data_IF_633137539640
#
_entry.id   IF_633137539640
#
_cell.length_a   1.000
_cell.length_b   1.000
_cell.length_c   1.000
_cell.angle_alpha   90.00
_cell.angle_beta   90.00
_cell.angle_gamma   90.00
#
_symmetry.space_group_name_H-M   'P 1'
#
loop_
_entity.id
_entity.type
_entity.pdbx_description
1 polymer ?
#
# COMPACT_ATOMS: atom_id res chain seq x y z
N UNK A 1 -10.94 9.65 16.91
CA UNK A 1 -9.57 8.60 17.62
C UNK A 1 -10.32 7.08 18.33
N UNK A 2 -10.42 6.14 17.36
CA UNK A 2 -10.97 5.00 18.07
C UNK A 2 -10.19 4.49 19.11
N UNK A 3 -10.06 4.17 19.84
CA UNK A 3 -9.28 3.37 20.72
C UNK A 3 -9.80 1.77 20.63
N UNK A 4 -9.35 0.96 19.96
CA UNK A 4 -9.49 -0.16 19.92
C UNK A 4 -8.59 -1.45 20.72
N UNK A 5 -9.79 -1.67 21.96
CA UNK A 5 -9.56 -2.50 22.92
C UNK A 5 -9.89 -3.75 22.36
N UNK A 6 -10.42 -4.64 20.99
CA UNK A 6 -11.00 -5.79 20.74
C UNK A 6 -9.87 -6.83 20.66
N UNK A 7 -8.91 -6.57 20.00
CA UNK A 7 -7.93 -7.04 19.28
C UNK A 7 -6.49 -7.52 19.91
N UNK A 8 -6.69 -7.51 21.19
CA UNK A 8 -5.21 -8.13 22.01
C UNK A 8 -5.98 -8.44 23.32
N UNK A 9 -5.55 -9.30 23.55
CA UNK A 9 -5.09 -9.64 24.87
C UNK A 9 -4.79 -11.31 25.02
N UNK A 10 -3.49 -11.05 25.88
CA UNK A 10 -3.07 -12.42 25.56
C UNK A 10 -3.46 -13.60 26.82
N UNK A 11 -2.77 -14.96 26.72
CA UNK A 11 -2.94 -15.78 27.69
C UNK A 11 -1.73 -15.90 29.05
N UNK A 12 -2.17 -14.62 29.71
CA UNK A 12 -2.44 -14.77 31.08
C UNK A 12 -3.59 -15.24 31.77
N UNK A 13 -4.06 -16.51 32.05
CA UNK A 13 -5.06 -17.10 32.91
C UNK A 13 -6.10 -16.14 32.84
N UNK A 14 -6.47 -15.48 31.41
CA UNK A 14 -7.60 -14.71 31.39
C UNK A 14 -8.61 -15.25 31.82
N UNK A 15 -9.50 -14.49 33.08
CA UNK A 15 -10.23 -14.98 33.55
C UNK A 15 -11.29 -14.31 32.48
N UNK A 16 -12.22 -15.85 31.93
CA UNK A 16 -13.32 -15.92 31.61
C UNK A 16 -14.56 -16.20 31.93
N UNK A 17 -15.51 -15.33 32.26
CA UNK A 17 -16.76 -15.69 33.09
C UNK A 17 -17.86 -15.53 32.34
N UNK A 18 -18.75 -16.40 32.42
CA UNK A 18 -20.07 -16.19 32.09
C UNK A 18 -21.22 -15.86 33.01
N UNK A 19 -21.64 -14.61 33.14
CA UNK A 19 -22.86 -14.16 33.98
C UNK A 19 -23.78 -13.75 33.03
N UNK A 20 -24.98 -13.85 33.98
CA UNK A 20 -26.34 -13.12 33.90
C UNK A 20 -27.33 -14.35 34.10
N UNK A 21 -28.76 -14.53 33.75
CA UNK A 21 -30.20 -14.28 34.89
C UNK A 21 -30.33 -15.97 34.29
N UNK A 22 -30.90 -16.50 35.01
CA UNK A 22 -31.58 -17.65 34.84
C UNK A 22 -32.92 -18.03 35.27
N UNK A 23 -33.87 -18.28 34.13
CA UNK A 23 -35.14 -18.66 33.63
C UNK A 23 -35.87 -20.01 34.09
N UNK A 24 -36.80 -20.06 34.25
CA UNK A 24 -37.17 -21.76 34.02
C UNK A 24 -38.55 -21.41 33.57
N UNK A 25 -38.92 -22.42 32.73
CA UNK A 25 -39.89 -22.93 31.41
C UNK A 25 -40.57 -23.92 31.58
N UNK A 26 -41.05 -24.24 32.28
CA UNK A 26 -41.91 -25.47 32.01
C UNK A 26 -41.11 -26.10 33.24
N UNK A 27 -40.61 -27.51 32.54
CA UNK A 27 -39.54 -28.31 32.62
C UNK A 27 -38.31 -28.30 32.33
N UNK A 28 -38.06 -27.00 31.60
CA UNK A 28 -36.58 -26.56 30.79
C UNK A 28 -36.00 -25.54 32.41
N UNK A 29 -34.88 -25.60 32.31
CA UNK A 29 -34.22 -24.56 32.96
C UNK A 29 -33.21 -24.20 31.67
N UNK A 30 -33.34 -22.52 31.59
CA UNK A 30 -32.67 -21.53 30.54
C UNK A 30 -31.79 -20.43 30.99
N UNK A 31 -30.48 -20.76 31.12
CA UNK A 31 -29.47 -19.42 31.37
C UNK A 31 -28.89 -18.79 30.44
N UNK A 32 -28.89 -17.43 30.02
CA UNK A 32 -28.38 -16.78 29.04
C UNK A 32 -27.36 -15.79 29.82
N UNK A 33 -25.96 -16.45 29.60
CA UNK A 33 -25.22 -15.45 30.13
C UNK A 33 -23.98 -15.04 29.30
N UNK A 34 -24.08 -13.74 29.27
CA UNK A 34 -22.57 -13.10 29.27
C UNK A 34 -21.44 -13.40 29.14
N UNK A 35 -20.42 -13.31 28.20
CA UNK A 35 -19.35 -13.96 28.07
C UNK A 35 -18.40 -12.81 28.37
N UNK A 36 -17.81 -12.69 29.28
CA UNK A 36 -16.56 -11.70 29.57
C UNK A 36 -15.10 -12.10 29.60
N UNK A 37 -14.23 -11.64 28.92
CA UNK A 37 -12.74 -12.24 29.33
C UNK A 37 -11.90 -10.70 29.27
N UNK A 38 -11.48 -10.31 30.26
CA UNK A 38 -10.82 -9.44 31.09
C UNK A 38 -11.44 -8.16 31.01
N UNK A 39 -12.99 -8.57 31.31
CA UNK A 39 -14.36 -7.41 31.14
C UNK A 39 -14.13 -6.80 30.21
N UNK A 40 -13.72 -7.63 28.72
CA UNK A 40 -14.33 -7.45 27.48
C UNK A 40 -15.68 -8.55 26.93
N UNK A 41 -16.85 -8.13 26.88
CA UNK A 41 -17.26 -8.70 26.12
C UNK A 41 -17.00 -9.94 24.98
N UNK A 42 -17.75 -11.18 24.63
CA UNK A 42 -17.11 -11.46 24.03
C UNK A 42 -18.16 -12.34 23.06
N UNK A 43 -18.85 -12.71 23.70
CA UNK A 43 -19.96 -13.37 23.19
C UNK A 43 -21.20 -13.76 24.40
N UNK A 44 -22.58 -14.54 23.75
CA UNK A 44 -23.59 -14.71 24.79
C UNK A 44 -23.54 -16.55 24.80
N UNK A 45 -23.54 -17.34 25.95
CA UNK A 45 -23.71 -18.57 25.96
C UNK A 45 -25.12 -18.42 26.32
N UNK A 46 -25.42 -19.96 25.87
CA UNK A 46 -26.71 -20.11 26.18
C UNK A 46 -27.10 -21.44 26.87
N UNK A 47 -27.36 -21.98 28.22
CA UNK A 47 -27.28 -23.29 28.57
C UNK A 47 -28.46 -23.73 28.83
N UNK A 48 -28.68 -24.53 28.38
CA UNK A 48 -30.14 -25.23 28.69
C UNK A 48 -30.23 -26.81 29.46
N UNK A 49 -30.63 -26.80 30.21
CA UNK A 49 -31.12 -27.98 30.94
C UNK A 49 -32.93 -28.47 31.14
N UNK A 50 -32.91 -29.67 30.93
CA UNK A 50 -34.15 -30.49 31.08
C UNK A 50 -34.26 -30.99 32.27
N UNK A 51 -34.97 -30.86 33.08
CA UNK A 51 -34.80 -30.78 34.67
C UNK A 51 -35.35 -32.39 34.61
N UNK A 52 -36.17 -33.33 34.32
CA UNK A 52 -36.74 -34.31 34.54
C UNK A 52 -36.12 -35.46 34.05
N UNK A 53 -34.98 -35.27 33.14
CA UNK A 53 -34.35 -36.68 32.53
C UNK A 53 -32.79 -36.20 32.93
N UNK A 54 -31.90 -36.76 33.38
CA UNK A 54 -30.45 -36.80 33.87
C UNK A 54 -29.65 -38.00 32.53
N UNK A 55 -30.17 -38.50 31.63
CA UNK A 55 -30.02 -39.27 30.15
C UNK A 55 -29.83 -38.69 29.67
N UNK A 56 -28.39 -37.89 28.59
CA UNK A 56 -28.29 -37.25 27.62
C UNK A 56 -29.44 -37.53 26.95
N UNK A 57 -28.75 -38.97 26.20
CA UNK A 57 -29.91 -39.46 24.88
C UNK A 57 -31.27 -39.69 25.02
N UNK A 58 -32.00 -39.68 25.90
CA UNK A 58 -33.45 -39.37 26.17
C UNK A 58 -33.82 -38.09 26.05
N UNK A 59 -32.71 -37.17 26.38
CA UNK A 59 -33.62 -35.59 26.49
C UNK A 59 -32.90 -34.73 25.60
N UNK A 60 -31.85 -35.62 24.59
CA UNK A 60 -31.40 -34.65 23.50
C UNK A 60 -32.50 -33.86 22.27
N UNK A 61 -33.27 -34.41 22.00
CA UNK A 61 -34.12 -33.96 20.89
C UNK A 61 -34.84 -33.13 21.25
N UNK A 62 -35.75 -33.07 22.67
CA UNK A 62 -36.38 -32.27 23.02
C UNK A 62 -35.79 -30.93 23.52
N UNK A 63 -34.35 -31.04 24.31
CA UNK A 63 -33.82 -30.03 24.18
C UNK A 63 -32.83 -29.24 23.15
N UNK A 64 -33.11 -29.90 21.57
CA UNK A 64 -32.59 -29.47 20.86
C UNK A 64 -34.00 -28.50 19.65
N UNK A 65 -35.18 -29.45 19.80
CA UNK A 65 -35.91 -28.62 19.67
C UNK A 65 -36.63 -27.32 19.76
N UNK A 66 -36.73 -27.39 21.71
CA UNK A 66 -36.52 -26.05 22.50
C UNK A 66 -35.89 -25.23 22.14
N UNK A 67 -34.52 -25.47 21.84
CA UNK A 67 -33.24 -24.91 21.41
C UNK A 67 -33.70 -24.14 19.89
N UNK A 68 -34.16 -25.15 19.22
CA UNK A 68 -34.69 -24.37 17.73
C UNK A 68 -36.47 -23.50 17.88
N UNK A 69 -36.52 -23.77 18.69
CA UNK A 69 -37.80 -22.87 18.98
C UNK A 69 -37.17 -21.17 18.97
N UNK A 70 -36.43 -20.80 19.77
CA UNK A 70 -35.81 -19.61 19.87
C UNK A 70 -34.43 -19.35 19.14
N UNK A 71 -34.03 -20.29 18.45
CA UNK A 71 -32.47 -19.86 18.43
C UNK A 71 -32.39 -20.55 16.88
N UNK A 72 -33.58 -21.07 16.21
CA UNK A 72 -33.90 -21.23 14.33
C UNK A 72 -32.68 -22.38 14.13
N UNK A 73 -32.17 -22.15 13.10
CA UNK A 73 -31.15 -23.01 12.27
C UNK A 73 -30.18 -22.77 12.70
N UNK A 74 -29.86 -21.63 14.27
CA UNK A 74 -28.42 -21.82 14.37
C UNK A 74 -28.04 -23.07 15.44
N UNK A 75 -29.23 -23.34 15.55
CA UNK A 75 -29.11 -24.88 16.71
C UNK A 75 -28.13 -26.39 15.71
N UNK A 76 -27.10 -26.79 16.38
CA UNK A 76 -26.98 -27.84 15.69
C UNK A 76 -27.30 -29.27 15.93
N UNK A 77 -27.54 -30.06 14.44
CA UNK A 77 -28.42 -31.43 14.48
C UNK A 77 -27.87 -32.48 15.29
N UNK A 78 -26.47 -31.34 15.42
CA UNK A 78 -25.08 -33.49 16.40
C UNK A 78 -25.42 -32.87 17.84
N UNK A 79 -25.35 -33.50 18.96
CA UNK A 79 -24.77 -33.23 20.40
C UNK A 79 -23.61 -32.58 20.30
N UNK A 80 -23.22 -31.94 21.61
CA UNK A 80 -21.88 -31.67 21.69
C UNK A 80 -20.89 -31.96 21.86
N UNK A 81 -19.57 -31.84 21.42
CA UNK A 81 -18.48 -33.22 21.03
C UNK A 81 -18.09 -33.80 22.15
N UNK A 82 -18.01 -32.84 23.07
CA UNK A 82 -17.61 -33.64 24.35
C UNK A 82 -19.10 -34.57 25.09
N UNK A 83 -20.21 -34.53 24.91
CA UNK A 83 -21.02 -35.65 25.14
C UNK A 83 -21.86 -36.58 24.35
N UNK A 84 -20.97 -36.55 22.83
CA UNK A 84 -21.28 -37.47 22.06
C UNK A 84 -20.72 -39.01 22.37
N UNK A 85 -20.13 -39.27 23.20
CA UNK A 85 -19.08 -40.29 23.89
C UNK A 85 -20.17 -41.04 24.89
N UNK A 86 -20.93 -40.29 25.56
CA UNK A 86 -21.77 -40.24 26.84
C UNK A 86 -23.02 -40.06 27.07
N UNK A 87 -23.64 -39.83 26.21
CA UNK A 87 -25.15 -39.93 25.35
C UNK A 87 -25.94 -40.91 26.46
N UNK A 88 -25.45 -41.85 26.61
CA UNK A 88 -26.36 -42.51 27.69
C UNK A 88 -26.19 -43.22 29.24
N UNK A 89 -24.84 -41.96 29.48
CA UNK A 89 -24.20 -41.85 30.73
C UNK A 89 -25.35 -41.49 31.80
N UNK A 90 -25.22 -41.45 32.77
CA UNK A 90 -25.81 -40.03 33.84
C UNK A 90 -24.80 -39.08 33.40
N UNK A 91 -25.79 -37.45 33.32
CA UNK A 91 -25.49 -36.64 33.18
C UNK A 91 -25.01 -35.68 34.50
N UNK A 92 -23.98 -35.36 35.28
CA UNK A 92 -22.96 -34.94 35.88
C UNK A 92 -22.96 -33.11 35.84
N UNK A 93 -22.68 -32.82 37.25
CA UNK A 93 -22.46 -31.17 37.09
C UNK A 93 -20.89 -30.82 36.33
N UNK A 94 -19.87 -32.21 36.97
CA UNK A 94 -18.78 -32.34 35.92
C UNK A 94 -18.81 -31.90 34.18
N UNK A 95 -20.38 -32.27 33.42
CA UNK A 95 -19.85 -32.26 32.01
C UNK A 95 -20.58 -30.81 31.92
N UNK A 96 -21.10 -30.15 32.18
CA UNK A 96 -21.62 -28.76 32.34
C UNK A 96 -20.52 -27.70 32.44
N UNK A 97 -19.42 -28.16 33.56
CA UNK A 97 -17.95 -27.87 33.21
C UNK A 97 -17.32 -28.13 32.41
N UNK A 98 -17.27 -29.06 31.82
CA UNK A 98 -16.21 -29.67 30.29
C UNK A 98 -17.00 -28.98 29.36
N UNK A 99 -18.03 -28.62 29.28
CA UNK A 99 -18.80 -27.95 28.10
C UNK A 99 -18.19 -26.65 28.05
N UNK A 100 -18.53 -25.64 29.18
CA UNK A 100 -18.07 -24.00 29.31
C UNK A 100 -16.60 -24.36 29.00
N UNK A 101 -15.88 -25.05 29.63
CA UNK A 101 -14.23 -25.16 29.36
C UNK A 101 -14.29 -25.69 28.05
N UNK A 102 -14.77 -26.10 27.33
CA UNK A 102 -14.49 -26.06 25.38
C UNK A 102 -14.90 -24.79 24.43
N UNK A 103 -16.04 -23.81 24.87
CA UNK A 103 -17.14 -23.02 24.21
C UNK A 103 -15.78 -21.89 24.95
N UNK A 104 -15.13 -21.93 26.34
CA UNK A 104 -13.86 -20.72 26.85
C UNK A 104 -13.01 -21.16 25.83
N UNK A 105 -12.38 -22.34 25.75
CA UNK A 105 -11.07 -22.26 24.55
C UNK A 105 -11.62 -21.84 23.58
N UNK A 106 -12.72 -22.00 22.90
CA UNK A 106 -13.08 -21.37 21.20
C UNK A 106 -12.98 -19.81 22.04
N UNK A 107 -13.56 -19.45 22.58
CA UNK A 107 -13.22 -17.74 22.91
C UNK A 107 -11.72 -17.41 22.56
N UNK A 108 -10.97 -18.12 23.85
CA UNK A 108 -9.62 -17.82 23.80
C UNK A 108 -8.83 -17.90 22.42
N UNK A 109 -9.40 -19.04 21.28
CA UNK A 109 -8.80 -19.08 20.09
C UNK A 109 -9.42 -17.96 19.26
N UNK A 110 -10.01 -17.51 18.95
CA UNK A 110 -10.65 -16.62 18.42
C UNK A 110 -10.27 -15.06 18.30
N UNK A 111 -9.35 -14.92 19.49
CA UNK A 111 -8.47 -13.84 19.46
C UNK A 111 -6.69 -14.15 18.86
N UNK A 112 -6.87 -14.45 17.75
CA UNK A 112 -5.41 -15.27 17.10
C UNK A 112 -4.21 -15.06 16.43
N UNK A 113 -3.68 -13.67 17.52
CA UNK A 113 -2.51 -13.02 17.46
C UNK A 113 -1.20 -13.86 18.50
N UNK A 114 -0.54 -14.66 17.35
CA UNK A 114 0.69 -15.34 17.46
C UNK A 114 1.41 -14.39 17.77
N UNK A 115 2.95 -15.12 18.38
CA UNK A 115 4.12 -14.44 18.20
C UNK A 115 4.73 -14.22 17.40
N UNK A 116 4.28 -14.98 15.85
CA UNK A 116 4.92 -14.63 14.77
C UNK A 116 4.01 -14.25 13.74
N UNK A 117 2.49 -13.66 14.55
CA UNK A 117 1.66 -12.77 13.84
C UNK A 117 2.34 -11.23 13.25
N UNK A 118 1.81 -11.50 11.86
CA UNK A 118 2.31 -9.76 11.23
C UNK A 118 1.73 -8.85 10.91
N UNK A 119 2.10 -7.72 11.36
CA UNK A 119 1.46 -6.66 11.10
C UNK A 119 0.35 -6.63 9.83
N UNK A 120 0.88 -7.02 8.68
CA UNK A 120 -0.42 -7.53 7.70
C UNK A 120 -1.34 -8.53 8.11
N UNK A 121 -1.34 -9.41 8.53
CA UNK A 121 -2.35 -10.21 9.64
C UNK A 121 -2.89 -9.51 10.28
N UNK A 122 -2.14 -9.18 10.99
CA UNK A 122 -3.20 -7.70 11.76
C UNK A 122 -4.30 -7.06 11.23
N UNK A 123 -3.60 -6.29 10.16
CA UNK A 123 -4.82 -5.40 9.34
C UNK A 123 -5.72 -6.08 8.44
N UNK A 124 -5.36 -7.47 7.94
CA UNK A 124 -6.17 -8.19 7.26
C UNK A 124 -7.33 -8.50 8.36
N UNK A 125 -7.19 -9.03 9.66
CA UNK A 125 -8.14 -9.05 10.70
C UNK A 125 -9.28 -7.66 10.89
N UNK A 126 -8.39 -6.48 10.91
CA UNK A 126 -9.16 -5.66 11.32
C UNK A 126 -9.92 -5.05 9.93
N UNK A 127 -9.79 -5.32 8.86
CA UNK A 127 -10.69 -5.73 7.84
C UNK A 127 -11.55 -6.06 7.56
N UNK A 128 -11.50 -7.51 7.92
CA UNK A 128 -13.14 -8.49 8.53
C UNK A 128 -13.94 -7.99 9.50
N UNK A 129 -13.22 -7.61 10.81
CA UNK A 129 -13.96 -6.39 11.76
C UNK A 129 -14.84 -5.77 11.41
N UNK A 130 -14.21 -4.67 9.80
CA UNK A 130 -14.75 -3.37 9.34
C UNK A 130 -14.21 -3.48 8.07
N UNK A 131 -15.20 -3.49 6.96
CA UNK A 131 -14.85 -4.03 5.52
C UNK A 131 -14.47 -1.92 5.57
N UNK A 132 -15.27 -1.06 6.23
CA UNK A 132 -14.89 0.34 5.53
C UNK A 132 -13.04 0.49 5.36
N UNK A 133 -12.80 -0.47 6.54
CA UNK A 133 -11.44 0.01 6.81
C UNK A 133 -10.16 -0.93 5.65
N UNK A 134 -10.26 -0.97 4.12
CA UNK A 134 -9.62 -1.92 3.69
C UNK A 134 -7.93 -1.58 4.12
N UNK A 135 -7.20 -2.73 3.75
CA UNK A 135 -5.74 -2.83 4.45
C UNK A 135 -5.13 -1.41 3.90
N UNK A 136 -4.85 -1.24 2.62
CA UNK A 136 -4.26 0.08 2.67
C UNK A 136 -4.53 1.31 3.40
N UNK A 137 -5.53 1.48 3.21
CA UNK A 137 -5.93 2.76 4.44
C UNK A 137 -5.45 2.44 5.88
N UNK A 138 -4.59 1.71 6.76
CA UNK A 138 -4.37 1.23 7.37
C UNK A 138 -2.82 1.23 7.87
N UNK A 139 -2.36 2.40 8.75
CA UNK A 139 -1.49 2.35 9.76
C UNK A 139 -1.17 2.60 10.98
N UNK A 140 -0.78 1.24 11.66
CA UNK A 140 -0.30 0.79 12.88
C UNK A 140 0.65 1.02 13.83
N UNK A 141 0.76 1.73 14.63
CA UNK A 141 1.68 2.31 15.40
C UNK A 141 2.23 2.04 16.67
N UNK A 142 3.13 1.94 17.28
CA UNK A 142 3.47 1.68 18.71
C UNK A 142 2.78 2.50 19.69
N UNK A 143 2.84 3.94 19.06
CA UNK A 143 3.00 5.15 20.23
C UNK A 143 1.85 5.92 19.07
N UNK A 144 1.05 7.25 19.73
CA UNK A 144 0.19 7.85 18.83
C UNK A 144 0.86 8.60 18.02
N UNK A 145 1.82 9.09 18.18
CA UNK A 145 2.94 10.08 17.15
C UNK A 145 3.76 9.16 16.57
N UNK A 146 4.13 7.63 17.29
CA UNK A 146 4.80 7.07 16.49
C UNK A 146 4.91 6.68 14.80
N UNK A 147 6.27 5.97 14.23
CA UNK A 147 6.81 5.69 13.12
C UNK A 147 5.03 4.43 13.03
N UNK A 148 5.27 4.65 11.83
CA UNK A 148 3.62 3.20 11.16
C UNK A 148 4.61 1.95 11.02
N UNK A 149 4.51 1.13 11.71
CA UNK A 149 5.07 0.00 11.25
C UNK A 149 4.85 -0.85 10.17
N UNK A 150 5.90 -1.81 9.52
CA UNK A 150 6.03 -2.51 8.57
C UNK A 150 5.44 -3.46 8.53
N UNK A 151 4.41 -3.73 7.07
CA UNK A 151 3.82 -4.92 7.09
C UNK A 151 4.35 -6.38 7.26
N UNK A 152 5.87 -6.38 7.44
CA UNK A 152 6.19 -7.45 7.54
C UNK A 152 7.25 -7.73 9.04
N UNK A 153 6.77 -6.79 9.66
CA UNK A 153 7.08 -6.52 11.30
C UNK A 153 6.30 -7.39 11.58
N UNK A 154 7.44 -8.40 13.35
CA UNK A 154 6.23 -9.56 13.78
C UNK A 154 5.89 -9.13 14.84
N UNK A 155 4.50 -9.35 15.87
CA UNK A 155 4.64 -8.94 17.13
C UNK A 155 5.92 -9.10 18.15
N UNK A 156 6.34 -10.17 17.93
CA UNK A 156 7.92 -10.70 18.41
C UNK A 156 9.08 -9.68 17.93
N UNK A 157 9.16 -9.17 16.78
CA UNK A 157 10.16 -8.27 16.36
C UNK A 157 9.98 -6.72 17.60
N UNK A 158 8.37 -6.38 17.81
CA UNK A 158 8.11 -5.47 18.09
C UNK A 158 7.84 -5.51 19.60
N UNK A 159 8.45 -6.30 20.19
CA UNK A 159 8.31 -6.83 21.45
C UNK A 159 7.18 -6.33 22.43
N UNK A 160 6.02 -6.55 21.43
CA UNK A 160 4.52 -6.23 22.52
C UNK A 160 4.76 -7.21 23.01
N UNK A 161 4.54 -6.84 24.09
CA UNK A 161 3.94 -7.85 25.92
C UNK A 161 2.72 -7.47 25.72
N UNK A 162 1.98 -8.47 26.31
CA UNK A 162 0.32 -8.81 27.23
C UNK A 162 -0.13 -7.56 27.35
N UNK A 163 -0.83 -6.69 27.25
CA UNK A 163 -1.56 -5.59 27.21
C UNK A 163 -1.12 -4.74 26.46
N UNK A 164 -0.25 -4.65 25.79
CA UNK A 164 0.87 -4.11 24.62
C UNK A 164 -0.39 -2.80 23.83
N UNK A 165 -0.31 -1.84 23.34
CA UNK A 165 -1.37 -1.07 22.72
C UNK A 165 -0.99 -1.12 21.52
N UNK A 166 -1.70 -0.80 20.10
CA UNK A 166 -1.51 -0.62 19.00
C UNK A 166 -2.50 0.61 18.82
N UNK A 167 -1.68 1.83 18.00
CA UNK A 167 -2.37 3.10 17.60
C UNK A 167 -2.74 2.65 16.07
N UNK A 168 -4.08 3.17 16.02
CA UNK A 168 -4.54 3.21 14.85
C UNK A 168 -4.32 4.68 13.92
N UNK A 169 -4.03 4.95 12.77
CA UNK A 169 -4.30 5.96 12.05
C UNK A 169 -4.44 5.80 10.62
N UNK A 170 -5.96 6.13 10.48
CA UNK A 170 -6.63 6.45 8.88
C UNK A 170 -6.03 7.50 7.84
N UNK A 171 -5.05 6.69 6.74
CA UNK A 171 -5.10 7.45 6.42
C UNK A 171 -5.29 8.31 5.02
N UNK A 172 -6.58 7.90 5.44
CA UNK A 172 -7.65 8.37 3.89
C UNK A 172 -7.76 7.21 2.73
N UNK A 173 -8.72 7.67 1.68
CA UNK A 173 -8.33 7.22 0.18
C UNK A 173 -7.15 6.52 -0.19
N UNK A 174 -6.72 5.62 -0.55
CA UNK A 174 -5.28 5.41 -1.05
C UNK A 174 -5.35 4.83 -2.45
N UNK A 175 -4.45 4.79 -3.27
CA UNK A 175 -4.14 4.95 -4.64
C UNK A 175 -3.19 3.86 -4.78
N UNK A 176 -3.00 3.04 -5.97
CA UNK A 176 -2.03 1.95 -5.90
C UNK A 176 -0.46 3.08 -6.72
N UNK A 177 0.86 3.05 -6.66
CA UNK A 177 1.18 3.72 -7.04
C UNK A 177 1.77 3.56 -8.34
N UNK A 178 1.95 1.99 -9.17
CA UNK A 178 1.30 2.04 -10.41
C UNK A 178 0.19 2.96 -11.35
N UNK A 179 -0.83 2.92 -10.74
CA UNK A 179 -2.24 3.65 -11.15
C UNK A 179 -1.77 4.97 -11.26
N UNK A 180 -0.97 5.44 -10.23
CA UNK A 180 -0.41 7.14 -9.90
C UNK A 180 0.21 7.69 -11.52
N UNK A 181 1.31 6.67 -11.35
CA UNK A 181 2.54 7.31 -12.41
C UNK A 181 1.81 6.79 -13.83
N UNK A 182 0.82 5.79 -13.68
CA UNK A 182 0.12 6.06 -15.29
C UNK A 182 -0.45 6.99 -15.37
N UNK A 183 -1.66 7.56 -14.63
CA UNK A 183 -1.97 8.76 -14.62
C UNK A 183 -1.20 10.00 -14.43
N UNK A 184 -0.24 10.31 -13.79
CA UNK A 184 0.69 11.12 -13.98
C UNK A 184 1.41 11.34 -15.26
N UNK A 185 1.50 10.26 -15.76
CA UNK A 185 2.70 9.79 -17.34
C UNK A 185 1.95 10.41 -18.31
N UNK A 186 0.48 9.51 -18.41
CA UNK A 186 -1.11 9.65 -19.81
C UNK A 186 -1.14 11.22 -19.57
N UNK A 187 -1.18 12.11 -18.78
CA UNK A 187 -2.06 13.11 -19.20
C UNK A 187 -0.90 14.14 -19.93
N UNK A 188 0.80 14.09 -19.78
CA UNK A 188 1.35 14.90 -20.46
C UNK A 188 1.55 14.79 -22.39
N UNK A 189 1.51 13.26 -22.07
CA UNK A 189 1.26 12.56 -23.82
C UNK A 189 -0.10 13.31 -24.22
N UNK A 190 -1.03 12.83 -23.93
CA UNK A 190 -2.72 13.03 -24.33
C UNK A 190 -2.48 14.58 -24.71
N UNK A 191 -2.19 15.33 -23.38
CA UNK A 191 -1.85 17.34 -23.70
C UNK A 191 -1.24 17.75 -24.90
N UNK A 192 -0.04 17.15 -24.80
CA UNK A 192 0.94 17.73 -25.43
C UNK A 192 0.25 17.04 -26.86
N UNK A 193 0.00 15.85 -27.18
CA UNK A 193 -0.65 15.45 -28.60
C UNK A 193 -2.09 16.53 -29.35
N UNK A 194 -3.02 16.45 -27.93
CA UNK A 194 -3.59 17.46 -28.00
C UNK A 194 -3.67 19.16 -28.59
N UNK A 195 -2.46 19.61 -27.57
CA UNK A 195 -2.13 20.95 -28.43
C UNK A 195 -0.73 20.77 -29.30
N UNK A 196 -0.23 19.80 -29.65
CA UNK A 196 0.06 19.72 -31.18
C UNK A 196 -0.66 19.52 -32.56
N UNK A 197 -2.31 19.13 -32.43
CA UNK A 197 -3.12 18.99 -33.47
C UNK A 197 -3.64 20.72 -33.43
N UNK A 198 -2.92 21.35 -32.88
CA UNK A 198 -3.31 23.35 -33.05
C UNK A 198 -5.38 23.68 -33.00
N UNK A 199 -5.64 22.90 -31.57
CA UNK A 199 -7.51 23.27 -31.76
C UNK A 199 -7.24 24.61 -31.98
N UNK A 200 -8.21 25.14 -32.48
CA UNK A 200 -9.06 26.25 -32.64
C UNK A 200 -9.29 26.64 -31.11
N UNK A 201 -8.98 26.25 -30.37
CA UNK A 201 -9.22 26.92 -28.53
C UNK A 201 -8.03 27.39 -28.32
N UNK A 202 -7.23 27.11 -28.86
CA UNK A 202 -5.48 27.68 -28.23
C UNK A 202 -5.01 28.63 -29.14
N UNK A 203 -5.33 28.25 -30.44
CA UNK A 203 -4.41 28.88 -31.20
C UNK A 203 -5.26 29.88 -32.43
N UNK A 204 -6.73 29.73 -32.41
CA UNK A 204 -7.45 30.42 -33.30
C UNK A 204 -7.21 30.01 -34.49
N UNK A 205 -8.10 30.45 -35.90
CA UNK A 205 -7.78 30.07 -37.16
C UNK A 205 -6.53 30.06 -37.40
N UNK A 206 -5.44 28.95 -37.43
CA UNK A 206 -4.33 28.55 -38.08
C UNK A 206 -3.88 27.63 -38.78
N UNK A 207 -3.54 27.75 -40.22
CA UNK A 207 -2.96 26.71 -40.58
C UNK A 207 -2.31 25.21 -40.08
N UNK A 208 -3.00 24.21 -39.80
CA UNK A 208 -2.79 23.23 -39.33
C UNK A 208 -1.84 22.12 -39.93
N UNK A 209 -1.31 22.37 -41.15
CA UNK A 209 -0.18 21.79 -41.99
C UNK A 209 0.88 21.87 -42.16
N UNK A 210 1.68 23.31 -41.64
CA UNK A 210 2.62 24.16 -41.55
C UNK A 210 3.26 24.05 -40.13
N UNK A 211 4.18 22.43 -39.59
CA UNK A 211 5.18 23.15 -38.45
C UNK A 211 6.44 22.80 -39.18
N UNK A 212 7.28 23.49 -38.28
CA UNK A 212 8.44 23.91 -37.92
C UNK A 212 9.09 22.61 -37.51
N UNK A 213 10.07 21.88 -38.74
CA UNK A 213 10.21 20.61 -38.42
C UNK A 213 11.02 20.24 -36.91
N UNK A 214 11.54 20.98 -36.13
CA UNK A 214 11.86 21.20 -34.60
C UNK A 214 10.38 20.80 -33.74
N UNK A 215 9.37 21.44 -34.03
CA UNK A 215 8.08 21.34 -33.20
C UNK A 215 7.64 19.76 -33.61
N UNK A 216 8.15 18.91 -34.65
CA UNK A 216 7.83 18.10 -35.37
C UNK A 216 8.42 16.96 -34.55
N UNK A 217 9.92 17.11 -34.28
CA UNK A 217 10.94 16.03 -33.28
C UNK A 217 10.43 16.67 -31.89
N UNK A 218 10.10 17.61 -31.58
CA UNK A 218 9.81 17.99 -29.92
C UNK A 218 8.45 16.93 -30.05
N UNK A 219 7.65 16.96 -30.80
CA UNK A 219 6.45 15.98 -30.13
C UNK A 219 6.92 14.61 -30.47
N UNK A 220 7.70 13.84 -31.02
CA UNK A 220 8.11 12.67 -31.16
C UNK A 220 9.03 12.80 -29.72
N UNK A 221 10.32 13.20 -29.39
CA UNK A 221 11.00 13.44 -28.37
C UNK A 221 9.64 13.02 -27.37
N UNK A 222 8.83 14.30 -27.24
CA UNK A 222 8.40 14.19 -25.59
C UNK A 222 7.41 13.03 -25.80
N UNK A 223 6.89 12.43 -26.79
CA UNK A 223 6.26 11.21 -26.85
C UNK A 223 6.99 9.94 -26.21
N UNK A 224 7.90 9.56 -27.00
CA UNK A 224 8.65 8.55 -26.65
C UNK A 224 8.76 8.71 -25.07
N UNK A 225 9.54 10.04 -24.66
CA UNK A 225 10.13 9.84 -23.37
C UNK A 225 8.73 9.23 -22.80
N UNK A 226 7.87 10.03 -22.77
CA UNK A 226 6.24 9.61 -21.79
C UNK A 226 5.63 8.27 -22.32
N UNK A 227 6.01 7.42 -23.39
CA UNK A 227 5.27 6.52 -23.81
C UNK A 227 6.68 5.41 -22.96
N UNK A 228 7.80 6.03 -23.03
CA UNK A 228 8.89 5.13 -22.38
C UNK A 228 8.54 5.09 -20.79
N UNK A 229 8.64 6.27 -20.27
CA UNK A 229 7.83 6.41 -19.00
C UNK A 229 6.63 4.93 -18.40
N UNK A 230 5.61 5.26 -18.86
CA UNK A 230 4.42 4.35 -19.22
C UNK A 230 4.72 3.00 -19.14
N UNK A 231 5.91 2.43 -20.44
CA UNK A 231 6.42 1.21 -20.36
C UNK A 231 6.77 0.66 -19.02
N UNK A 232 8.07 1.47 -18.67
CA UNK A 232 8.80 1.52 -17.37
C UNK A 232 7.81 1.08 -16.33
N UNK A 233 6.69 1.59 -16.40
CA UNK A 233 5.58 1.72 -14.80
C UNK A 233 5.24 0.63 -15.35
N UNK A 234 4.93 -0.29 -16.41
CA UNK A 234 3.93 -1.58 -16.67
C UNK A 234 4.92 -2.08 -16.35
N UNK A 235 6.01 -2.32 -16.99
CA UNK A 235 6.83 -3.61 -17.20
C UNK A 235 8.10 -3.57 -16.57
N UNK A 236 8.78 -2.64 -16.23
CA UNK A 236 10.37 -2.35 -15.35
C UNK A 236 10.06 -2.04 -13.71
N UNK A 237 9.18 -1.28 -13.49
CA UNK A 237 9.52 -0.86 -12.17
C UNK A 237 8.82 -1.77 -11.02
N UNK A 238 9.07 -1.79 -9.98
CA UNK A 238 8.77 -2.76 -8.73
C UNK A 238 8.72 -1.28 -7.57
N UNK A 239 7.71 -1.48 -7.39
CA UNK A 239 6.85 -0.55 -6.22
C UNK A 239 7.29 -1.16 -5.04
N UNK A 240 8.09 -0.22 -3.38
CA UNK A 240 8.28 -0.93 -2.64
C UNK A 240 6.82 -0.67 -1.39
N UNK A 241 6.23 0.56 -1.85
CA UNK A 241 5.08 0.71 -1.22
C UNK A 241 3.64 -0.04 -1.82
N UNK A 242 2.62 0.07 -1.38
CA UNK A 242 1.76 -0.18 -2.42
C UNK A 242 0.72 0.73 -2.54
N UNK A 243 0.92 1.92 -1.77
CA UNK A 243 -0.15 2.87 -2.48
C UNK A 243 0.45 4.38 -1.63
N UNK A 244 -0.37 5.67 -2.53
CA UNK A 244 -0.27 6.87 -1.97
C UNK A 244 -1.91 7.26 -1.68
N UNK A 245 -2.08 8.30 -0.95
CA UNK A 245 -2.66 9.35 -0.51
C UNK A 245 -3.53 9.89 -2.00
N UNK A 246 -5.16 9.55 -2.06
CA UNK A 246 -5.46 10.23 -3.31
C UNK A 246 -5.35 11.31 -3.84
N UNK A 247 -5.53 12.27 -2.72
CA UNK A 247 -5.57 13.59 -2.71
C UNK A 247 -4.17 13.97 -3.54
N UNK A 248 -3.03 13.51 -3.24
CA UNK A 248 -1.29 13.94 -4.09
C UNK A 248 -1.51 13.21 -5.52
N UNK A 249 -2.50 12.20 -5.75
CA UNK A 249 -2.75 12.09 -7.39
C UNK A 249 -2.91 13.42 -7.96
N UNK A 250 -4.07 14.10 -7.95
CA UNK A 250 -4.65 15.58 -8.42
C UNK A 250 -3.19 16.66 -7.96
N UNK A 251 -2.45 16.83 -7.08
CA UNK A 251 -1.19 17.73 -7.12
C UNK A 251 -0.26 17.13 -8.08
N UNK A 252 0.23 16.03 -8.12
CA UNK A 252 1.18 15.40 -9.18
C UNK A 252 0.49 15.46 -10.41
N UNK A 253 -0.53 14.91 -10.95
CA UNK A 253 -1.01 15.21 -12.08
C UNK A 253 -1.47 16.77 -12.69
N UNK A 254 -1.75 17.45 -11.98
CA UNK A 254 -1.64 19.00 -12.41
C UNK A 254 -0.71 19.68 -12.44
N UNK A 255 0.37 19.29 -11.73
CA UNK A 255 1.64 19.81 -11.92
C UNK A 255 2.36 19.49 -13.43
N UNK A 256 2.41 18.25 -14.17
CA UNK A 256 2.83 17.32 -15.30
C UNK A 256 1.79 17.59 -15.99
N UNK A 257 0.73 17.81 -16.02
CA UNK A 257 -0.36 18.08 -17.22
C UNK A 257 -0.13 19.79 -17.65
N UNK A 258 -0.32 20.77 -16.70
CA UNK A 258 -0.06 21.70 -16.54
C UNK A 258 1.31 22.21 -17.47
N UNK A 259 2.30 21.78 -16.93
CA UNK A 259 3.34 22.33 -17.68
C UNK A 259 3.84 21.45 -18.83
N UNK A 260 2.69 20.72 -19.23
CA UNK A 260 2.87 19.87 -20.73
C UNK A 260 2.17 20.47 -21.41
N UNK A 261 0.88 21.25 -21.29
CA UNK A 261 0.39 22.10 -21.94
C UNK A 261 1.10 23.45 -22.13
N UNK A 262 1.36 23.79 -20.99
CA UNK A 262 2.38 25.55 -21.25
C UNK A 262 3.50 24.92 -22.29
N UNK A 263 3.87 23.74 -22.33
CA UNK A 263 5.29 23.65 -23.38
C UNK A 263 4.92 23.43 -24.39
N UNK A 264 3.78 22.59 -24.37
CA UNK A 264 3.22 22.11 -25.93
C UNK A 264 2.68 23.33 -26.53
N UNK A 265 2.15 24.40 -25.83
CA UNK A 265 1.34 25.63 -26.45
C UNK A 265 2.53 26.50 -27.38
N UNK A 266 3.88 26.63 -26.70
CA UNK A 266 4.64 27.34 -27.02
C UNK A 266 5.39 26.70 -28.22
N UNK A 267 5.97 25.62 -27.62
CA UNK A 267 6.96 24.50 -28.77
C UNK A 267 5.87 24.73 -30.14
N UNK A 268 4.28 24.42 -29.95
CA UNK A 268 3.20 24.22 -31.07
C UNK A 268 3.05 25.37 -31.83
N UNK A 269 3.61 26.51 -31.56
CA UNK A 269 2.87 27.55 -31.55
C UNK A 269 3.26 28.10 -33.26
N UNK A 270 2.24 28.70 -34.11
CA UNK A 270 2.62 29.11 -35.05
C UNK A 270 3.83 29.75 -35.21
N UNK A 271 4.42 31.04 -34.57
CA UNK A 271 5.07 31.99 -34.17
C UNK A 271 5.95 31.33 -33.47
N UNK A 272 6.20 29.86 -33.49
CA UNK A 272 7.58 29.00 -32.47
C UNK A 272 8.73 29.43 -33.78
N UNK A 273 9.70 30.47 -32.76
CA UNK A 273 10.94 30.78 -33.25
C UNK A 273 11.74 29.49 -33.17
N UNK A 274 12.69 28.58 -34.30
CA UNK A 274 13.31 27.56 -34.25
C UNK A 274 15.04 27.91 -33.86
N UNK A 275 15.64 27.38 -32.89
CA UNK A 275 17.44 27.59 -32.16
C UNK A 275 17.72 27.18 -33.80
N UNK A 276 18.94 27.40 -33.21
CA UNK A 276 20.34 27.09 -34.60
C UNK A 276 20.10 25.74 -34.88
N UNK A 277 20.83 25.70 -35.85
CA UNK A 277 21.03 23.95 -36.20
C UNK A 277 21.77 22.87 -35.77
N UNK A 278 23.19 23.96 -34.35
CA UNK A 278 23.85 23.50 -33.61
C UNK A 278 22.95 22.89 -32.00
N UNK A 279 22.54 24.30 -31.75
CA UNK A 279 21.58 23.59 -30.58
C UNK A 279 20.43 22.48 -30.37
N UNK A 280 19.52 22.41 -31.81
CA UNK A 280 18.70 21.28 -32.50
C UNK A 280 19.44 20.30 -32.24
N UNK A 281 20.92 20.05 -33.43
CA UNK A 281 21.56 18.75 -33.06
C UNK A 281 22.11 18.44 -31.91
N UNK A 282 22.70 19.58 -30.97
CA UNK A 282 23.56 18.80 -29.91
C UNK A 282 22.56 18.39 -28.80
N UNK A 283 21.65 19.21 -28.85
CA UNK A 283 20.31 18.61 -28.02
C UNK A 283 19.44 17.85 -28.23
N UNK A 284 19.31 17.15 -29.37
CA UNK A 284 18.42 15.90 -29.76
C UNK A 284 19.76 14.91 -29.38
N UNK A 285 21.08 14.71 -29.57
CA UNK A 285 21.69 13.84 -29.43
C UNK A 285 22.00 13.86 -28.00
N UNK A 286 22.12 14.63 -27.42
CA UNK A 286 22.10 14.67 -25.85
C UNK A 286 20.80 13.98 -24.87
N UNK A 287 19.61 14.60 -25.51
CA UNK A 287 18.22 13.83 -25.02
C UNK A 287 18.31 12.33 -25.25
N UNK A 288 18.85 11.85 -26.04
CA UNK A 288 18.75 10.32 -27.02
C UNK A 288 19.50 9.54 -25.78
N UNK A 289 20.90 10.78 -25.71
CA UNK A 289 21.97 9.87 -24.97
C UNK A 289 21.44 9.86 -23.66
N UNK A 290 20.64 10.50 -23.01
CA UNK A 290 20.02 10.99 -21.84
C UNK A 290 18.74 9.66 -21.16
N UNK A 291 17.72 9.99 -22.06
CA UNK A 291 16.59 8.70 -22.21
C UNK A 291 17.30 7.41 -22.03
N UNK A 292 18.38 6.89 -23.26
CA UNK A 292 18.78 5.64 -23.05
C UNK A 292 19.49 5.31 -21.62
N UNK A 293 20.73 6.18 -21.22
CA UNK A 293 20.79 6.18 -19.55
C UNK A 293 20.15 5.91 -18.80
N UNK A 294 18.72 6.72 -18.62
CA UNK A 294 17.72 6.63 -17.64
C UNK A 294 17.17 5.60 -17.40
N UNK A 295 16.87 4.81 -19.12
CA UNK A 295 16.34 3.46 -19.47
C UNK A 295 17.14 2.40 -18.39
N UNK A 296 18.62 2.66 -18.89
CA UNK A 296 19.87 1.62 -18.53
C UNK A 296 20.06 1.63 -16.61
N UNK A 297 19.13 2.58 -16.51
CA UNK A 297 19.62 2.92 -14.74
C UNK A 297 18.16 2.09 -14.04
N UNK A 298 16.87 2.44 -15.21
CA UNK A 298 15.83 1.82 -14.58
C UNK A 298 15.88 -0.25 -14.67
N UNK A 299 16.38 -0.47 -15.79
CA UNK A 299 16.82 -1.57 -15.68
C UNK A 299 17.44 -1.97 -14.85
N UNK A 300 18.91 -1.63 -14.70
CA UNK A 300 19.68 -1.76 -13.43
C UNK A 300 19.23 -1.96 -12.08
N UNK A 301 18.20 -1.33 -11.80
CA UNK A 301 17.51 -0.98 -11.02
C UNK A 301 16.42 -2.10 -10.25
N UNK A 302 15.64 -2.55 -11.25
CA UNK A 302 14.77 -3.52 -11.34
C UNK A 302 15.69 -4.78 -11.35
N UNK A 303 16.86 -4.81 -11.32
CA UNK A 303 17.41 -6.39 -11.32
C UNK A 303 17.88 -6.49 -10.24
N UNK A 304 18.17 -5.50 -8.64
CA UNK A 304 18.74 -5.46 -7.84
C UNK A 304 17.56 -5.94 -6.78
N UNK A 305 16.25 -6.00 -7.46
CA UNK A 305 14.99 -6.61 -6.36
C UNK A 305 14.61 -7.94 -7.09
N UNK A 306 15.21 -9.19 -6.48
CA UNK A 306 14.55 -10.77 -6.90
C UNK A 306 12.89 -10.14 -7.23
N UNK A 307 11.69 -10.70 -7.85
CA UNK A 307 10.24 -10.63 -8.07
C UNK A 307 9.69 -11.60 -6.57
N UNK A 308 8.94 -10.58 -5.99
CA UNK A 308 7.97 -10.92 -4.95
C UNK A 308 9.62 -10.74 -3.18
N UNK A 309 10.28 -9.90 -3.85
CA UNK A 309 11.25 -9.44 -2.24
C UNK A 309 11.19 -8.26 -2.13
N UNK A 310 11.34 -7.85 -0.97
CA UNK A 310 11.79 -5.81 -0.47
C UNK A 310 12.67 -5.81 0.08
N UNK A 311 13.79 -6.62 -0.32
CA UNK A 311 15.09 -6.37 0.28
C UNK A 311 15.88 -4.90 -1.13
N UNK A 312 16.37 -4.57 0.13
CA UNK A 312 17.18 -3.40 -0.42
C UNK A 312 18.28 -3.74 -0.85
N UNK A 313 18.94 -3.17 -1.70
CA UNK A 313 20.04 -3.59 -2.05
C UNK A 313 21.30 -2.12 -2.57
N UNK A 314 22.37 -2.02 -2.03
CA UNK A 314 23.32 -0.77 -3.11
C UNK A 314 23.28 -0.90 -4.72
N UNK A 315 23.04 0.25 -5.45
CA UNK A 315 23.35 -0.06 -6.38
C UNK A 315 24.66 0.16 -6.99
N UNK A 316 25.06 -0.80 -7.52
CA UNK A 316 26.64 -0.94 -8.34
C UNK A 316 26.28 -0.63 -10.25
N UNK A 317 27.43 0.05 -10.10
CA UNK A 317 27.55 -0.53 -12.25
C UNK A 317 27.78 -1.41 -12.43
N UNK A 318 27.05 -1.79 -13.95
CA UNK A 318 26.88 -3.21 -14.35
C UNK A 318 27.95 -3.08 -15.65
N UNK A 319 28.10 -4.05 -16.76
CA UNK A 319 28.47 -3.57 -18.15
C UNK A 319 28.02 -2.86 -18.84
N UNK A 320 26.99 -2.34 -18.32
CA UNK A 320 26.02 -1.55 -19.66
C UNK A 320 26.96 -0.13 -19.35
N UNK A 321 27.69 0.84 -19.76
CA UNK A 321 29.06 2.04 -19.97
C UNK A 321 27.78 3.31 -19.32
N UNK A 322 26.32 3.17 -19.43
CA UNK A 322 25.81 4.44 -18.48
C UNK A 322 25.41 3.82 -17.43
N UNK A 323 25.60 2.74 -16.96
CA UNK A 323 25.11 2.44 -15.39
C UNK A 323 26.73 2.60 -14.70
N UNK A 324 27.77 3.06 -15.28
CA UNK A 324 29.25 3.51 -14.74
C UNK A 324 29.21 4.48 -13.75
N UNK A 325 28.04 5.52 -13.69
CA UNK A 325 27.61 6.31 -13.14
C UNK A 325 27.04 6.63 -11.89
N UNK A 326 26.65 5.03 -11.63
CA UNK A 326 26.69 4.95 -10.15
C UNK A 326 28.01 4.83 -9.30
N UNK A 327 29.47 4.70 -9.90
CA UNK A 327 30.38 5.34 -9.37
C UNK A 327 30.16 6.36 -8.63
N UNK A 328 29.85 7.80 -8.99
CA UNK A 328 29.92 9.29 -8.64
C UNK A 328 29.05 9.58 -8.42
N UNK A 329 27.61 9.21 -8.54
CA UNK A 329 26.28 9.46 -7.65
C UNK A 329 25.09 8.38 -7.35
N UNK A 330 24.05 8.61 -6.43
CA UNK A 330 23.37 7.50 -5.97
C UNK A 330 21.89 7.38 -6.58
N UNK A 331 22.10 8.45 -7.41
CA UNK A 331 20.65 8.22 -8.22
C UNK A 331 20.50 8.91 -9.71
N UNK A 332 21.40 8.17 -10.32
CA UNK A 332 22.13 8.87 -11.78
C UNK A 332 21.21 8.76 -12.55
N UNK A 333 19.57 8.30 -12.64
CA UNK A 333 18.43 7.97 -13.43
C UNK A 333 17.96 9.43 -13.28
N UNK A 334 17.70 10.13 -11.67
CA UNK A 334 17.47 11.67 -12.03
C UNK A 334 18.24 12.46 -12.09
N UNK A 335 20.21 11.90 -12.35
CA UNK A 335 20.62 12.72 -13.26
C UNK A 335 20.52 12.86 -15.35
N UNK A 336 20.35 11.50 -15.01
CA UNK A 336 19.45 11.18 -16.58
C UNK A 336 18.36 11.90 -17.05
N UNK A 337 17.33 11.82 -15.61
CA UNK A 337 16.36 12.62 -16.69
C UNK A 337 16.57 13.98 -16.59
N UNK A 338 17.33 14.62 -15.72
CA UNK A 338 17.12 16.11 -15.75
C UNK A 338 18.22 16.61 -16.82
N UNK A 339 19.12 15.87 -17.03
CA UNK A 339 19.84 15.90 -18.88
C UNK A 339 19.25 15.64 -19.71
N UNK A 340 18.08 14.69 -19.99
CA UNK A 340 16.81 14.93 -21.03
C UNK A 340 16.49 16.40 -20.96
N UNK A 341 15.64 16.68 -19.77
CA UNK A 341 14.58 17.90 -20.11
C UNK A 341 15.70 19.18 -20.00
N UNK A 342 17.02 19.22 -19.55
CA UNK A 342 18.05 20.31 -20.27
C UNK A 342 18.30 20.05 -21.78
N UNK A 343 18.64 18.85 -22.02
CA UNK A 343 18.25 18.83 -23.55
C UNK A 343 17.36 19.58 -24.91
N UNK A 344 15.91 18.85 -23.75
CA UNK A 344 14.87 19.24 -24.75
C UNK A 344 14.85 21.28 -24.47
N UNK A 345 15.49 21.37 -23.23
CA UNK A 345 15.20 23.07 -23.51
C UNK A 345 16.27 24.08 -24.63
N UNK A 346 17.12 23.47 -24.72
CA UNK A 346 18.05 23.29 -26.12
C UNK A 346 17.88 23.13 -27.33
N UNK A 347 17.33 21.69 -27.54
CA UNK A 347 16.82 20.97 -28.52
C UNK A 347 15.71 22.26 -29.04
N UNK A 348 14.52 22.61 -28.40
CA UNK A 348 13.49 23.58 -28.71
C UNK A 348 13.99 24.86 -28.22
N UNK A 349 14.70 25.51 -27.93
CA UNK A 349 14.92 27.10 -27.23
C UNK A 349 13.82 27.37 -26.69
N UNK A 350 12.90 26.25 -25.97
CA UNK A 350 11.15 26.97 -25.09
C UNK A 350 12.25 27.44 -23.78
N UNK A 351 12.16 28.66 -23.21
CA UNK A 351 11.74 29.11 -21.93
C UNK A 351 10.22 28.28 -21.25
N UNK A 352 9.65 27.25 -21.32
CA UNK A 352 8.69 27.12 -20.51
C UNK A 352 9.39 25.43 -20.42
N UNK A 353 10.12 24.93 -20.99
CA UNK A 353 10.45 23.58 -20.68
C UNK A 353 11.73 24.14 -19.96
N UNK A 354 12.39 24.76 -20.15
CA UNK A 354 13.61 24.84 -19.37
C UNK A 354 13.07 25.53 -18.05
N UNK A 355 11.88 26.46 -17.49
CA UNK A 355 11.34 26.49 -16.27
C UNK A 355 10.44 25.10 -15.74
N UNK A 356 10.11 23.85 -16.72
CA UNK A 356 9.96 22.34 -16.19
C UNK A 356 11.27 21.91 -15.39
N UNK A 357 11.92 21.88 -16.03
CA UNK A 357 13.09 20.98 -16.10
C UNK A 357 13.92 21.44 -14.82
N UNK A 358 14.01 23.23 -14.26
CA UNK A 358 14.07 23.84 -13.14
C UNK A 358 13.52 22.88 -11.62
N UNK A 359 11.84 23.03 -12.22
CA UNK A 359 11.13 22.41 -11.08
C UNK A 359 11.19 21.19 -10.66
N UNK A 360 11.08 20.22 -12.09
CA UNK A 360 11.77 19.20 -11.36
C UNK A 360 13.27 18.64 -11.16
N UNK A 361 13.92 19.17 -11.69
CA UNK A 361 15.39 19.13 -10.70
C UNK A 361 15.59 19.37 -9.73
N UNK A 362 14.94 20.59 -8.73
CA UNK A 362 14.64 20.76 -7.60
C UNK A 362 14.35 19.63 -7.09
N UNK A 363 13.04 18.93 -7.40
CA UNK A 363 11.81 18.08 -6.69
C UNK A 363 13.17 17.02 -6.58
N UNK A 364 13.29 16.38 -7.80
CA UNK A 364 14.37 15.08 -7.77
C UNK A 364 15.30 15.28 -7.20
N UNK A 365 16.06 16.69 -6.92
CA UNK A 365 17.26 16.60 -6.05
C UNK A 365 17.02 16.83 -4.40
N UNK A 366 15.61 16.92 -4.43
CA UNK A 366 15.18 16.65 -2.54
C UNK A 366 15.28 15.18 -2.37
N UNK A 367 14.70 14.85 -3.55
CA UNK A 367 14.16 12.86 -3.52
C UNK A 367 15.95 12.47 -3.46
N UNK A 368 16.67 13.15 -4.21
CA UNK A 368 18.04 12.27 -4.45
C UNK A 368 18.79 12.30 -2.84
N UNK A 369 18.65 13.65 -2.57
CA UNK A 369 19.40 13.79 -1.32
C UNK A 369 18.93 12.43 0.23
N UNK A 370 17.32 12.89 -0.08
CA UNK A 370 17.01 11.64 1.05
C UNK A 370 17.35 10.63 0.81
N UNK A 371 17.48 9.98 -0.45
CA UNK A 371 17.82 8.67 -0.50
C UNK A 371 19.12 8.26 -0.41
N UNK A 372 20.14 9.50 -0.63
CA UNK A 372 21.07 9.14 -0.11
C UNK A 372 21.96 9.42 1.18
N UNK A 373 21.00 9.94 1.47
CA UNK A 373 21.63 9.98 3.43
C UNK A 373 20.80 8.49 4.26
N UNK A 374 19.53 8.23 3.44
CA UNK A 374 19.05 6.76 3.71
C UNK A 374 20.06 5.74 3.82
N UNK A 375 20.70 5.41 2.46
CA UNK A 375 21.64 4.34 1.75
C UNK A 375 22.76 4.35 2.82
N UNK A 376 23.21 5.95 3.33
CA UNK A 376 24.13 6.18 4.10
C UNK A 376 24.01 5.54 5.54
N UNK A 377 22.91 5.48 6.41
CA UNK A 377 22.76 5.10 7.13
C UNK A 377 22.25 3.55 7.25
N UNK A 378 21.77 3.10 6.32
CA UNK A 378 20.97 2.11 6.04
C UNK A 378 22.44 0.77 5.67
N UNK A 379 23.23 0.95 4.82
CA UNK A 379 24.22 0.22 4.50
C UNK A 379 25.77 0.32 5.03
N UNK A 380 26.26 -0.50 6.09
CA UNK A 380 27.84 0.08 6.35
C UNK A 380 28.68 0.66 5.07
N UNK A 381 28.74 -0.43 4.36
CA UNK A 381 29.48 -0.31 3.43
C UNK A 381 29.13 0.37 2.17
N UNK A 382 28.62 1.39 2.52
CA UNK A 382 28.71 2.13 1.25
C UNK A 382 29.53 3.37 0.60
N UNK A 383 29.85 3.74 -0.65
CA UNK A 383 30.66 4.08 -1.09
C UNK A 383 30.76 5.89 -0.40
N UNK A 384 31.99 5.95 0.13
CA UNK A 384 31.92 7.41 0.47
C UNK A 384 31.69 8.35 -0.35
N UNK A 385 32.55 8.33 -1.70
CA UNK A 385 32.59 9.04 -2.34
C UNK A 385 31.46 9.61 -3.45
N UNK A 386 30.31 8.66 -3.04
CA UNK A 386 29.41 8.70 -4.27
C UNK A 386 28.43 10.29 -3.87
N UNK A 387 27.77 10.64 -4.57
CA UNK A 387 26.87 12.12 -4.94
C UNK A 387 25.62 11.65 -4.76
N UNK A 388 24.58 12.71 -4.46
CA UNK A 388 23.22 12.51 -4.31
C UNK A 388 22.97 12.22 -5.77
N UNK A 389 23.03 13.13 -6.69
CA UNK A 389 22.34 13.31 -7.71
C UNK A 389 23.28 14.20 -9.24
N UNK A 390 24.60 14.93 -8.55
CA UNK A 390 24.98 15.89 -9.52
C UNK A 390 26.78 15.10 -9.40
N UNK A 391 27.22 14.65 -10.19
CA UNK A 391 28.47 13.68 -10.12
C UNK A 391 29.28 14.83 -9.52
N UNK A 392 30.47 14.84 -8.83
CA UNK A 392 31.45 15.71 -8.13
C UNK A 392 31.17 16.56 -6.87
N UNK A 393 29.59 17.08 -7.60
CA UNK A 393 28.77 18.56 -6.83
C UNK A 393 28.04 17.97 -5.92
N UNK A 394 26.82 17.68 -6.17
CA UNK A 394 25.98 17.11 -5.27
C UNK A 394 25.22 15.51 -4.70
#
# INVERSE_FOLDING_TARGET
MMKMTTIYTSKKQTKIESKGPRFEIGDFCVKLGSVTMSQNFKGVLVEVEYRPCVVPASAWELIREFLQGFLGSTVSNQAPQYLQNRMNEIYQPMDTIQQYLEHFGQYRKATGVNPSTTIGEVKQELYKLKKSLYVQRQSLRLDAKGKSLSDSETIKSLSLKAGGKLYYKDLGPQIGWKTVFLLEYAGPLVVYFWLYQRPWLFYGNVNTYNYHYVANCAAVAWSVHYVKRLLETIFVHRFSHATMPLRNLFKNCSYYWLFAMYVAYHTNHPLYTAPTKFEFYSGAVSFVMCELGNLSIHLALRNLRPSGTTVRKVPMPTKNPFTALFNYVSCPNYTYEIGSWISFTVMTSCLPAGLFTFAGAYQMTVWALSKHKAYKKEFLHYPKNRKAIIPFIL
#
